data_IF_209436041700
#
_entry.id   IF_209436041700
#
_cell.length_a   1.000
_cell.length_b   1.000
_cell.length_c   1.000
_cell.angle_alpha   90.00
_cell.angle_beta   90.00
_cell.angle_gamma   90.00
#
_symmetry.space_group_name_H-M   'P 1'
#
loop_
_entity.id
_entity.type
_entity.pdbx_description
1 polymer ?
#
# COMPACT_ATOMS: atom_id res chain seq x y z
N UNK A 1 -3.75 -14.48 19.57
CA UNK A 1 -2.74 -13.49 19.21
C UNK A 1 -3.06 -13.47 17.52
N UNK A 2 -3.43 -11.99 17.72
CA UNK A 2 -4.40 -11.81 16.30
C UNK A 2 -3.17 -11.01 16.10
N UNK A 3 -2.65 -12.02 14.00
CA UNK A 3 -1.50 -11.81 13.54
C UNK A 3 -1.85 -10.32 12.30
N UNK A 4 -0.63 -9.71 11.83
CA UNK A 4 -0.87 -8.30 11.43
C UNK A 4 -1.69 -8.68 10.20
N UNK A 5 -2.57 -7.90 10.06
CA UNK A 5 -3.97 -8.30 8.52
C UNK A 5 -2.79 -7.32 7.56
N UNK A 6 -2.57 -6.77 8.02
CA UNK A 6 -1.98 -5.55 6.60
C UNK A 6 -0.55 -6.26 5.86
N UNK A 7 -0.85 -7.07 5.25
CA UNK A 7 0.47 -7.84 4.85
C UNK A 7 0.82 -7.73 3.32
N UNK A 8 1.72 -7.65 2.95
CA UNK A 8 1.90 -7.34 1.48
C UNK A 8 1.17 -8.69 0.77
N UNK A 9 0.77 -8.37 -0.47
CA UNK A 9 0.19 -9.44 -1.45
C UNK A 9 0.47 -9.67 -3.10
N UNK A 10 0.36 -10.22 -3.61
CA UNK A 10 0.20 -10.43 -4.58
C UNK A 10 -0.60 -10.20 -6.14
N UNK A 11 -2.06 -8.43 -4.99
CA UNK A 11 -2.75 -8.03 -6.07
C UNK A 11 -2.10 -7.09 -6.75
N UNK A 12 -2.73 -7.23 -7.79
CA UNK A 12 -2.56 -5.70 -8.55
C UNK A 12 -2.97 -4.45 -8.19
N UNK A 13 -2.29 -3.71 -8.18
CA UNK A 13 -2.75 -2.30 -7.57
C UNK A 13 -3.48 -1.18 -8.85
N UNK A 14 -2.74 -1.96 -9.89
CA UNK A 14 -3.68 -0.92 -11.04
C UNK A 14 -4.97 -1.38 -11.35
N UNK A 15 -5.40 -2.85 -10.88
CA UNK A 15 -6.88 -3.54 -11.07
C UNK A 15 -7.29 -2.72 -9.37
N UNK A 16 -6.65 -2.88 -8.61
CA UNK A 16 -7.59 -2.42 -7.46
C UNK A 16 -7.70 -0.70 -7.76
N UNK A 17 -6.51 -0.37 -8.31
CA UNK A 17 -7.35 1.30 -8.60
C UNK A 17 -8.33 1.71 -9.60
N UNK A 18 -8.16 0.45 -10.64
CA UNK A 18 -9.45 0.79 -11.56
C UNK A 18 -10.93 0.79 -11.03
N UNK A 19 -11.18 -0.18 -9.65
CA UNK A 19 -12.63 -0.18 -9.26
C UNK A 19 -12.25 1.06 -8.57
N UNK A 20 -12.09 1.65 -7.71
CA UNK A 20 -12.38 3.10 -7.60
C UNK A 20 -13.11 3.39 -8.01
N UNK A 21 -13.85 4.45 -7.23
CA UNK A 21 -15.32 5.42 -7.70
C UNK A 21 -15.67 6.62 -6.98
N UNK A 22 -15.74 7.86 -7.04
CA UNK A 22 -15.76 7.94 -8.35
C UNK A 22 -14.78 8.07 -9.33
N UNK A 23 -14.83 8.48 -10.82
CA UNK A 23 -14.05 8.27 -11.93
C UNK A 23 -13.25 9.31 -11.39
N UNK A 24 -13.23 10.37 -10.93
CA UNK A 24 -12.66 11.53 -10.18
C UNK A 24 -11.54 11.57 -9.19
N UNK A 25 -11.90 10.21 -8.37
CA UNK A 25 -11.31 9.65 -7.47
C UNK A 25 -10.04 8.71 -7.43
N UNK A 26 -10.17 8.33 -8.76
CA UNK A 26 -9.32 6.96 -9.68
C UNK A 26 -8.18 7.74 -10.24
N UNK A 27 -8.96 8.58 -10.85
CA UNK A 27 -7.51 9.66 -10.99
C UNK A 27 -6.89 10.30 -10.63
N UNK A 28 -7.27 10.70 -9.62
CA UNK A 28 -6.27 11.18 -8.12
C UNK A 28 -5.55 10.29 -7.64
N UNK A 29 -6.60 9.06 -7.60
CA UNK A 29 -5.45 8.06 -6.81
C UNK A 29 -3.96 7.18 -8.02
N UNK A 30 -4.48 7.21 -9.21
CA UNK A 30 -3.31 7.43 -10.38
C UNK A 30 -2.35 8.18 -10.33
N UNK A 31 -2.68 9.50 -9.58
CA UNK A 31 -1.48 10.72 -10.07
C UNK A 31 -0.96 10.41 -8.81
N UNK A 32 -1.49 10.00 -7.44
CA UNK A 32 -0.84 9.80 -6.26
C UNK A 32 0.26 8.56 -6.32
N UNK A 33 -0.55 7.66 -6.94
CA UNK A 33 0.77 6.57 -7.53
C UNK A 33 1.90 7.00 -8.17
N UNK A 34 1.15 7.86 -9.25
CA UNK A 34 2.79 8.28 -9.86
C UNK A 34 3.83 8.90 -9.08
N UNK A 35 2.99 9.91 -8.01
CA UNK A 35 4.15 10.91 -7.60
C UNK A 35 4.99 10.03 -6.45
N UNK A 36 4.24 9.24 -5.51
CA UNK A 36 4.93 8.49 -4.95
C UNK A 36 5.83 7.19 -5.44
N UNK A 37 5.60 6.80 -6.85
CA UNK A 37 6.57 6.11 -7.20
C UNK A 37 7.84 6.56 -7.31
N UNK A 38 7.74 8.20 -7.85
CA UNK A 38 8.44 9.24 -8.54
C UNK A 38 9.53 9.55 -7.46
N UNK A 39 8.98 9.75 -5.98
CA UNK A 39 9.33 10.74 -5.06
C UNK A 39 10.28 8.87 -4.68
N UNK A 40 9.51 8.21 -4.06
CA UNK A 40 10.14 7.40 -3.57
C UNK A 40 11.30 6.59 -3.98
N UNK A 41 11.18 6.46 -5.75
CA UNK A 41 12.26 4.83 -6.46
C UNK A 41 11.40 3.69 -6.25
N UNK A 42 10.51 3.54 -5.07
CA UNK A 42 9.96 2.01 -5.19
C UNK A 42 8.55 2.01 -6.09
N UNK A 43 8.63 0.45 -6.34
CA UNK A 43 7.72 0.01 -6.87
C UNK A 43 6.28 -0.11 -6.10
N UNK A 44 5.08 0.15 -6.31
CA UNK A 44 3.55 0.30 -5.71
C UNK A 44 3.59 -1.47 -5.27
N UNK A 45 2.96 -1.46 -3.63
CA UNK A 45 2.39 -2.82 -4.03
C UNK A 45 1.20 -2.95 -2.86
N UNK A 46 0.68 -3.99 -3.06
CA UNK A 46 -0.79 -4.15 -2.73
C UNK A 46 -0.59 -4.43 -1.13
N UNK A 47 -1.02 -3.77 0.14
CA UNK A 47 -1.02 -4.54 1.47
C UNK A 47 -2.59 -4.49 1.98
N UNK A 48 -2.85 -5.67 2.26
CA UNK A 48 -4.18 -6.30 2.96
C UNK A 48 -5.02 -5.72 1.77
N UNK A 49 -6.07 -5.62 1.91
CA UNK A 49 -6.96 -5.64 1.00
C UNK A 49 -7.68 -4.24 0.06
N UNK A 50 -6.77 -3.10 0.77
CA UNK A 50 -6.96 -1.59 0.22
C UNK A 50 -6.13 -0.71 0.54
N UNK A 51 -4.56 -1.29 0.78
CA UNK A 51 -3.45 -0.09 0.79
C UNK A 51 -2.72 -0.42 0.07
N UNK A 52 -1.97 0.41 -0.59
CA UNK A 52 -0.79 0.91 -1.88
C UNK A 52 0.20 1.66 -1.01
N UNK A 53 1.24 0.40 -0.61
CA UNK A 53 2.52 0.71 -0.18
C UNK A 53 3.59 0.60 -1.17
N UNK A 54 4.65 1.47 -0.64
CA UNK A 54 5.89 1.86 -1.10
C UNK A 54 7.06 1.43 -0.39
N UNK A 55 8.30 0.99 -0.81
CA UNK A 55 9.04 0.41 0.10
C UNK A 55 8.42 -1.04 0.92
N UNK A 56 9.72 -1.50 1.79
CA UNK A 56 9.29 -2.36 2.72
C UNK A 56 10.93 -2.45 3.68
N UNK A 57 10.22 -2.19 5.21
CA UNK A 57 11.23 -2.44 5.87
C UNK A 57 10.53 -3.75 6.70
N UNK A 58 11.26 -4.37 7.72
CA UNK A 58 11.42 -5.76 9.05
C UNK A 58 11.64 -4.86 10.14
N UNK A 59 10.37 -4.85 10.92
CA UNK A 59 10.35 -4.27 12.30
C UNK A 59 10.49 -5.51 13.24
N UNK A 60 11.50 -5.11 14.13
CA UNK A 60 11.72 -6.06 15.27
C UNK A 60 11.52 -5.18 16.90
N UNK A 61 10.13 -5.39 18.03
CA UNK A 61 10.34 -5.31 18.88
C UNK A 61 11.12 -5.86 20.27
N UNK A 62 11.66 -5.25 21.19
CA UNK A 62 11.99 -5.73 22.26
C UNK A 62 11.00 -6.86 23.10
N UNK A 63 10.23 -7.06 23.16
CA UNK A 63 8.75 -7.87 23.76
C UNK A 63 8.89 -9.29 22.28
N UNK A 64 10.29 -9.25 21.64
CA UNK A 64 9.91 -10.35 20.42
C UNK A 64 8.88 -10.35 19.35
N UNK A 65 8.00 -9.28 19.03
CA UNK A 65 7.28 -9.22 18.18
C UNK A 65 8.50 -8.35 16.81
N UNK A 66 7.68 -8.99 15.65
CA UNK A 66 8.48 -8.66 14.60
C UNK A 66 7.53 -8.78 13.30
N UNK A 67 7.77 -8.01 11.76
CA UNK A 67 6.57 -8.49 11.05
C UNK A 67 7.06 -7.33 9.72
N UNK A 68 6.64 -6.94 8.33
CA UNK A 68 7.00 -6.14 7.65
C UNK A 68 5.83 -5.05 7.23
N UNK A 69 6.56 -3.93 7.39
CA UNK A 69 5.62 -2.67 7.27
C UNK A 69 6.06 -1.89 5.78
N UNK A 70 5.42 -1.00 5.17
CA UNK A 70 5.53 -0.53 3.75
C UNK A 70 6.26 1.30 4.31
N UNK A 71 7.25 1.68 3.70
CA UNK A 71 7.72 3.13 4.21
C UNK A 71 6.65 3.99 4.33
N UNK A 72 6.29 4.03 3.41
CA UNK A 72 4.59 5.59 3.04
C UNK A 72 3.74 4.57 1.75
N UNK A 73 2.87 4.92 2.09
CA UNK A 73 1.50 3.79 1.46
C UNK A 73 -0.28 4.96 1.40
N UNK A 74 -0.97 4.83 0.35
CA UNK A 74 -2.44 5.22 0.60
C UNK A 74 -3.03 4.78 0.26
N UNK A 75 -4.36 4.67 1.15
CA UNK A 75 -5.56 4.21 0.36
C UNK A 75 -6.83 5.10 -0.17
N UNK A 76 -7.26 4.40 -1.56
CA UNK A 76 -8.41 5.49 -1.95
C UNK A 76 -9.80 4.95 -1.35
N UNK A 77 -9.72 4.95 0.09
CA UNK A 77 -11.04 5.01 0.68
C UNK A 77 -12.14 5.80 0.54
N UNK A 78 -13.55 5.63 0.38
CA UNK A 78 -14.87 5.96 -0.06
C UNK A 78 -14.66 7.54 1.01
#
# INVERSE_FOLDING_TARGET
>A
MSDLKTTPNNASVEDFLNQVEPEQKRQDAFEILRMMKEVTGAEPQMWGPSIVGFGAYHYKYESGREGDWFLVGFSPRK
#
